data_IF_710694153686
#
_entry.id   IF_710694153686
#
_cell.length_a   1.000
_cell.length_b   1.000
_cell.length_c   1.000
_cell.angle_alpha   90.00
_cell.angle_beta   90.00
_cell.angle_gamma   90.00
#
_symmetry.space_group_name_H-M   'P 1'
#
loop_
_entity.id
_entity.type
_entity.pdbx_description
1 polymer ?
#
# COMPACT_ATOMS: atom_id res chain seq x y z
N UNK A 1 9.91 -21.77 -26.57
CA UNK A 1 9.67 -20.44 -27.39
C UNK A 1 7.89 -20.32 -27.60
N UNK A 2 7.21 -21.81 -27.84
CA UNK A 2 5.79 -21.30 -27.93
C UNK A 2 4.62 -20.87 -26.91
N UNK A 3 5.43 -21.52 -25.60
CA UNK A 3 4.46 -21.23 -24.19
C UNK A 3 4.85 -19.73 -23.66
N UNK A 4 6.00 -18.96 -24.20
CA UNK A 4 5.74 -17.11 -23.52
C UNK A 4 4.68 -16.77 -24.23
N UNK A 5 4.35 -17.07 -25.60
CA UNK A 5 3.31 -16.12 -26.19
C UNK A 5 2.49 -16.65 -25.29
N UNK A 6 1.76 -17.75 -25.16
CA UNK A 6 0.71 -18.16 -24.36
C UNK A 6 0.56 -17.44 -22.90
N UNK A 7 1.18 -17.22 -22.64
CA UNK A 7 0.58 -16.61 -20.79
C UNK A 7 0.86 -15.20 -21.46
N UNK A 8 1.80 -14.45 -22.21
CA UNK A 8 1.34 -12.82 -22.18
C UNK A 8 0.15 -12.41 -22.62
N UNK A 9 -0.18 -13.51 -23.27
CA UNK A 9 -1.86 -13.07 -23.95
C UNK A 9 -2.68 -14.00 -23.18
N UNK A 10 -2.79 -14.32 -22.54
CA UNK A 10 -3.51 -14.94 -21.21
C UNK A 10 -3.28 -13.72 -19.98
N UNK A 11 -2.44 -13.17 -19.94
CA UNK A 11 -2.70 -12.18 -19.19
C UNK A 11 -3.03 -10.71 -19.66
N UNK A 12 -2.91 -10.11 -20.48
CA UNK A 12 -3.42 -9.32 -21.53
C UNK A 12 -5.05 -9.46 -21.48
N UNK A 13 -5.44 -10.75 -21.65
CA UNK A 13 -6.76 -10.53 -22.19
C UNK A 13 -7.90 -10.83 -20.75
N UNK A 14 -7.00 -11.50 -19.69
CA UNK A 14 -7.25 -11.23 -18.30
C UNK A 14 -7.59 -10.05 -17.67
N UNK A 15 -6.58 -9.33 -17.82
CA UNK A 15 -6.48 -8.32 -17.90
C UNK A 15 -7.43 -6.98 -18.03
N UNK A 16 -7.12 -7.00 -19.47
CA UNK A 16 -8.58 -6.47 -20.41
C UNK A 16 -9.90 -6.57 -19.55
N UNK A 17 -9.96 -7.79 -19.27
CA UNK A 17 -11.68 -8.30 -18.80
C UNK A 17 -11.96 -7.66 -17.66
N UNK A 18 -10.62 -7.74 -17.02
CA UNK A 18 -10.70 -7.55 -15.21
C UNK A 18 -10.85 -6.24 -15.43
N UNK A 19 -10.35 -5.17 -15.82
CA UNK A 19 -9.85 -3.56 -16.35
C UNK A 19 -11.31 -3.21 -15.50
N UNK A 20 -12.51 -3.19 -15.72
CA UNK A 20 -13.41 -2.43 -15.39
C UNK A 20 -14.32 -2.48 -13.82
N UNK A 21 -13.57 -3.71 -13.79
CA UNK A 21 -13.62 -3.82 -12.01
C UNK A 21 -12.55 -3.35 -11.00
N UNK A 22 -11.08 -3.97 -11.53
CA UNK A 22 -10.25 -3.23 -11.02
C UNK A 22 -10.20 -1.94 -11.27
N UNK A 23 -10.25 -0.77 -12.06
CA UNK A 23 -10.62 0.56 -12.31
C UNK A 23 -11.77 0.96 -11.02
N UNK A 24 -12.83 0.14 -10.76
CA UNK A 24 -13.82 0.99 -9.87
C UNK A 24 -13.21 0.63 -8.79
N UNK A 25 -12.20 -0.50 -8.50
CA UNK A 25 -12.02 -0.35 -6.95
C UNK A 25 -10.49 0.57 -6.72
N UNK A 26 -9.42 0.83 -7.69
CA UNK A 26 -8.72 1.75 -7.50
C UNK A 26 -9.57 3.81 -7.63
N UNK A 27 -10.55 3.46 -8.01
CA UNK A 27 -11.35 4.84 -7.55
C UNK A 27 -12.20 4.95 -6.27
N UNK A 28 -12.30 3.80 -6.03
CA UNK A 28 -13.20 3.66 -4.57
C UNK A 28 -11.83 4.23 -3.69
N UNK A 29 -10.87 3.80 -3.63
CA UNK A 29 -10.13 3.85 -2.67
C UNK A 29 -9.71 5.23 -2.88
N UNK A 30 -9.52 5.98 -4.30
CA UNK A 30 -9.34 7.16 -4.46
C UNK A 30 -9.85 8.19 -3.66
N UNK A 31 -11.60 7.80 -3.78
CA UNK A 31 -12.86 8.13 -3.20
C UNK A 31 -12.10 8.51 -1.81
N UNK A 32 -11.60 7.40 -1.06
CA UNK A 32 -11.46 7.51 0.54
C UNK A 32 -10.47 7.52 1.12
N UNK A 33 -9.35 8.42 0.90
CA UNK A 33 -7.96 8.58 1.39
C UNK A 33 -7.68 8.64 2.35
N UNK A 34 -7.20 7.47 3.46
CA UNK A 34 -7.07 7.16 4.89
C UNK A 34 -5.78 6.96 4.74
N UNK A 35 -4.96 7.74 5.60
CA UNK A 35 -3.35 7.98 6.48
C UNK A 35 -3.06 6.54 7.23
N UNK A 36 -1.81 6.36 6.92
CA UNK A 36 -1.23 5.28 8.00
C UNK A 36 -1.81 4.89 8.73
N UNK A 37 -2.05 3.24 9.14
CA UNK A 37 -2.87 2.80 10.28
C UNK A 37 -4.01 2.98 10.17
N UNK A 38 -4.85 4.08 9.30
CA UNK A 38 -6.18 4.20 9.35
C UNK A 38 -7.31 3.78 8.13
N UNK A 39 -6.17 3.07 7.56
CA UNK A 39 -6.71 2.71 5.95
C UNK A 39 -7.86 1.87 6.36
N UNK A 40 -8.68 1.56 6.92
CA UNK A 40 -9.81 0.27 7.06
C UNK A 40 -10.74 0.11 5.79
N UNK A 41 -11.02 1.09 5.34
CA UNK A 41 -11.95 1.11 4.06
C UNK A 41 -10.76 0.46 2.92
N UNK A 42 -9.92 1.07 2.61
CA UNK A 42 -8.96 0.85 1.44
C UNK A 42 -8.32 -0.95 1.71
N UNK A 43 -8.03 -1.14 3.00
CA UNK A 43 -8.06 -2.87 3.45
C UNK A 43 -9.11 -3.81 3.62
N UNK A 44 -10.12 -3.48 4.07
CA UNK A 44 -10.99 -4.00 3.92
C UNK A 44 -11.71 -4.78 2.41
N UNK A 45 -11.31 -3.35 1.28
CA UNK A 45 -11.88 -3.83 0.16
C UNK A 45 -11.57 -4.22 -0.70
N UNK A 46 -9.53 -4.39 -0.31
CA UNK A 46 -8.46 -5.76 -1.32
C UNK A 46 -9.24 -6.54 -0.25
N UNK A 47 -8.58 -6.97 0.67
CA UNK A 47 -9.11 -7.92 1.57
C UNK A 47 -10.44 -8.99 1.33
N UNK A 48 -11.86 -8.68 1.08
CA UNK A 48 -13.06 -8.73 1.01
C UNK A 48 -12.96 -8.98 -0.86
N UNK A 49 -12.56 -8.41 -1.49
CA UNK A 49 -12.06 -8.72 -3.26
C UNK A 49 -11.46 -9.89 -3.16
N UNK A 50 -10.36 -10.42 -2.56
CA UNK A 50 -9.36 -11.33 -2.81
C UNK A 50 -10.18 -12.67 -1.97
N UNK A 51 -11.55 -12.66 -1.17
CA UNK A 51 -11.77 -13.39 -0.29
C UNK A 51 -12.75 -13.91 -1.04
N UNK A 52 -13.67 -12.98 -1.92
CA UNK A 52 -14.46 -13.25 -3.03
C UNK A 52 -13.78 -14.23 -4.12
N UNK A 53 -12.43 -13.77 -4.09
CA UNK A 53 -11.99 -14.37 -5.68
C UNK A 53 -11.44 -15.81 -5.20
N UNK A 54 -11.74 -16.73 -3.84
CA UNK A 54 -11.01 -17.56 -3.60
C UNK A 54 -9.59 -17.92 -2.80
N UNK A 55 -9.56 -16.31 -2.18
CA UNK A 55 -8.44 -16.82 -1.34
C UNK A 55 -8.38 -16.85 -0.19
N UNK A 56 -7.36 -17.61 0.58
CA UNK A 56 -7.97 -17.87 1.92
C UNK A 56 -7.50 -16.48 2.77
N UNK A 57 -7.90 -15.46 3.60
CA UNK A 57 -7.45 -14.33 4.23
C UNK A 57 -7.40 -14.14 5.33
N UNK A 58 -6.09 -13.67 5.91
CA UNK A 58 -5.92 -13.32 7.36
C UNK A 58 -5.75 -12.05 7.64
N UNK A 59 -6.80 -11.40 8.41
CA UNK A 59 -6.65 -9.97 8.95
C UNK A 59 -6.14 -9.86 10.11
N UNK A 60 -5.21 -8.51 9.94
CA UNK A 60 -4.85 -8.18 11.64
C UNK A 60 -3.45 -8.82 11.91
N UNK A 61 -2.78 -8.87 10.53
CA UNK A 61 -1.71 -9.79 10.90
C UNK A 61 -0.72 -9.00 11.06
N UNK A 62 0.48 -9.66 12.13
CA UNK A 62 1.81 -8.40 12.85
C UNK A 62 0.98 -7.39 13.97
N UNK A 63 -0.08 -7.76 14.23
CA UNK A 63 -0.59 -6.76 15.37
C UNK A 63 -1.44 -5.42 14.48
N UNK A 64 -1.14 -5.30 13.67
CA UNK A 64 -1.83 -3.94 12.52
C UNK A 64 -3.03 -4.25 12.34
N UNK A 65 -3.98 -3.50 12.68
CA UNK A 65 -5.70 -3.85 12.00
C UNK A 65 -6.00 -3.73 10.51
N UNK A 66 -4.78 -3.04 9.67
CA UNK A 66 -5.39 -3.09 8.39
C UNK A 66 -4.29 -3.25 7.51
N UNK A 67 -3.57 -4.59 8.15
CA UNK A 67 -2.69 -5.16 7.75
C UNK A 67 -3.40 -6.52 7.44
N UNK A 68 -2.93 -7.35 6.05
CA UNK A 68 -3.69 -8.50 6.24
C UNK A 68 -2.41 -9.37 4.78
N UNK A 69 -2.99 -10.65 4.53
CA UNK A 69 -2.67 -11.68 4.06
C UNK A 69 -3.47 -12.43 3.70
N UNK A 70 -3.30 -12.45 1.88
CA UNK A 70 -4.42 -13.77 1.34
C UNK A 70 -3.39 -14.45 0.09
N UNK A 71 -4.20 -15.72 0.44
CA UNK A 71 -3.31 -16.68 0.13
C UNK A 71 -4.25 -17.89 -1.05
N UNK A 72 -3.67 -18.21 -2.07
CA UNK A 72 -4.05 -19.20 -2.76
C UNK A 72 -3.04 -19.99 -3.20
N UNK A 73 -3.54 -21.46 -3.09
CA UNK A 73 -2.96 -22.53 -3.64
C UNK A 73 -1.89 -23.16 -2.70
N UNK A 74 -0.97 -24.06 -2.44
CA UNK A 74 -0.45 -24.80 -1.65
C UNK A 74 1.08 -25.18 -1.78
N UNK A 75 2.35 -25.35 -1.13
CA UNK A 75 3.12 -25.61 -1.52
C UNK A 75 4.34 -24.63 -1.90
N UNK A 76 5.26 -24.94 -2.73
CA UNK A 76 6.12 -24.03 -2.68
C UNK A 76 6.46 -24.15 -4.19
N UNK A 77 7.05 -22.97 -4.86
CA UNK A 77 7.49 -21.99 -4.05
C UNK A 77 6.17 -20.58 -3.61
N UNK A 78 6.71 -20.02 -2.35
CA UNK A 78 5.79 -19.10 -2.20
C UNK A 78 5.71 -18.09 -3.04
N UNK A 79 5.00 -16.98 -3.48
CA UNK A 79 5.48 -16.29 -4.33
C UNK A 79 4.18 -15.07 -3.53
N UNK A 80 5.15 -13.31 -3.22
CA UNK A 80 4.28 -12.49 -2.48
C UNK A 80 4.06 -11.40 -3.22
N UNK A 81 3.02 -11.13 -3.36
CA UNK A 81 3.01 -9.46 -4.25
C UNK A 81 2.38 -8.72 -3.22
N UNK A 82 3.17 -7.15 -3.11
CA UNK A 82 2.39 -6.17 -2.12
C UNK A 82 2.30 -5.24 -2.62
N UNK A 83 0.80 -5.15 -2.03
CA UNK A 83 0.11 -3.89 -2.39
C UNK A 83 -0.27 -3.24 -1.08
N UNK A 84 -0.15 -2.05 -1.44
CA UNK A 84 -0.22 -0.54 -0.41
C UNK A 84 -1.36 0.01 -0.66
N UNK A 85 -1.82 0.81 -0.18
CA UNK A 85 -3.37 1.72 0.08
C UNK A 85 -3.20 2.87 1.07
N UNK A 86 -2.01 3.40 1.84
CA UNK A 86 -2.36 4.30 2.66
C UNK A 86 -2.25 6.01 1.27
N UNK A 87 -2.74 6.68 2.22
CA UNK A 87 -2.73 8.23 1.39
C UNK A 87 -2.02 9.23 2.27
N UNK A 88 -1.85 10.23 1.72
CA UNK A 88 -0.90 11.42 2.40
C UNK A 88 -1.59 12.42 2.99
N UNK A 89 -1.23 13.03 3.94
CA UNK A 89 -2.15 14.21 4.23
C UNK A 89 -1.91 15.58 3.50
N UNK A 90 -2.93 16.34 3.61
CA UNK A 90 -2.83 17.64 2.67
C UNK A 90 -2.86 17.33 1.58
N UNK A 91 -2.78 16.23 0.66
CA UNK A 91 -2.39 16.15 -1.03
C UNK A 91 -3.95 15.33 -1.32
N UNK A 92 -4.92 15.93 -0.78
CA UNK A 92 -6.19 15.81 -1.23
C UNK A 92 -6.48 17.08 -2.80
N UNK A 93 -6.96 16.11 -4.03
CA UNK A 93 -6.76 16.37 -5.31
C UNK A 93 -8.15 15.60 -6.29
N UNK A 94 -8.51 16.26 -6.79
CA UNK A 94 -9.68 15.73 -7.83
C UNK A 94 -9.02 14.72 -8.74
N UNK A 95 -9.86 13.81 -9.28
CA UNK A 95 -9.44 12.95 -10.38
C UNK A 95 -8.93 13.49 -11.80
N UNK A 96 -8.10 12.88 -12.52
CA UNK A 96 -7.95 13.50 -13.77
C UNK A 96 -7.63 14.75 -14.28
N UNK A 97 -7.23 15.40 -13.08
CA UNK A 97 -6.44 16.85 -12.99
C UNK A 97 -4.74 17.29 -12.70
N UNK A 98 -4.24 17.81 -13.69
CA UNK A 98 -2.84 17.49 -13.73
C UNK A 98 -2.77 19.29 -13.23
N UNK A 99 -3.68 20.35 -12.19
CA UNK A 99 -3.56 21.33 -12.05
C UNK A 99 -3.96 20.69 -10.52
N UNK A 100 -3.43 22.05 -9.33
CA UNK A 100 -3.35 21.69 -7.66
C UNK A 100 -5.29 22.26 -7.67
N UNK A 101 -5.88 21.08 -7.50
CA UNK A 101 -7.40 21.21 -7.53
C UNK A 101 -8.06 20.25 -5.93
N UNK A 102 -7.55 20.62 -5.12
CA UNK A 102 -8.26 20.20 -4.01
C UNK A 102 -9.71 19.48 -3.76
N UNK A 103 -10.10 18.63 -3.48
CA UNK A 103 -11.50 18.67 -3.34
C UNK A 103 -12.35 18.87 -1.95
N UNK A 104 -11.17 18.31 -0.96
CA UNK A 104 -11.15 19.37 0.20
C UNK A 104 -9.99 19.94 0.66
N UNK A 105 -9.81 21.53 1.03
CA UNK A 105 -8.74 21.98 0.91
C UNK A 105 -8.01 21.16 3.01
N UNK A 106 -6.42 21.04 2.34
CA UNK A 106 -5.74 20.89 3.15
C UNK A 106 -6.36 19.26 3.98
N UNK A 107 -7.27 18.66 2.79
CA UNK A 107 -7.68 17.21 2.81
C UNK A 107 -6.33 15.97 2.81
N UNK A 108 -6.66 14.70 2.59
CA UNK A 108 -5.93 13.55 2.20
C UNK A 108 -6.10 13.45 1.28
N UNK A 109 -5.28 12.19 0.82
CA UNK A 109 -4.91 11.98 -1.19
C UNK A 109 -4.27 11.36 -1.46
N UNK A 110 -4.56 10.88 -2.22
CA UNK A 110 -3.49 9.75 -2.98
C UNK A 110 -2.47 10.45 -4.11
N UNK A 111 -1.69 11.19 -3.17
CA UNK A 111 -0.35 12.27 -3.75
C UNK A 111 0.85 11.13 -4.45
N UNK A 112 0.65 9.92 -3.90
CA UNK A 112 2.10 8.65 -4.01
C UNK A 112 0.77 7.60 -5.00
N UNK A 113 0.09 7.93 -5.10
CA UNK A 113 -0.58 6.53 -6.04
C UNK A 113 -0.69 5.35 -5.56
N UNK A 114 -0.50 5.31 -4.50
CA UNK A 114 -1.41 3.61 -3.22
C UNK A 114 -2.67 3.18 -3.65
N UNK A 115 -3.18 3.69 -4.35
CA UNK A 115 -4.91 3.54 -4.92
C UNK A 115 -4.28 2.34 -6.02
N UNK A 116 -3.65 3.08 -6.66
CA UNK A 116 -3.46 2.22 -8.26
C UNK A 116 -2.34 1.16 -7.19
N UNK A 117 -1.47 1.31 -6.89
CA UNK A 117 -0.40 0.64 -5.94
C UNK A 117 -1.19 -1.25 -5.78
N UNK A 118 -1.86 -1.31 -5.08
CA UNK A 118 -2.28 -2.09 -4.15
C UNK A 118 -3.43 -2.58 -5.40
N UNK A 119 -4.24 -1.94 -5.60
CA UNK A 119 -5.34 -2.51 -6.57
C UNK A 119 -4.50 -3.49 -8.36
N UNK A 120 -3.57 -3.05 -8.54
CA UNK A 120 -2.83 -3.39 -9.69
C UNK A 120 -1.87 -4.88 -9.04
N UNK A 121 -1.00 -4.90 -7.53
CA UNK A 121 -0.76 -5.83 -7.17
C UNK A 121 -2.00 -7.16 -7.01
N UNK A 122 -3.30 -6.52 -6.99
CA UNK A 122 -4.78 -7.13 -6.55
C UNK A 122 -4.69 -8.13 -7.76
N UNK A 123 -4.89 -6.99 -9.07
CA UNK A 123 -5.04 -7.76 -10.52
C UNK A 123 -3.77 -8.77 -11.24
N UNK A 124 -2.35 -8.18 -10.39
CA UNK A 124 -1.65 -9.51 -11.07
C UNK A 124 -1.64 -10.81 -9.62
N UNK A 125 -2.01 -10.46 -8.28
CA UNK A 125 -2.67 -11.87 -7.71
C UNK A 125 -3.97 -12.81 -8.60
N UNK A 126 -4.85 -11.99 -8.63
CA UNK A 126 -5.75 -12.84 -9.51
C UNK A 126 -5.60 -13.38 -10.75
N UNK A 127 -4.61 -12.43 -11.97
CA UNK A 127 -3.95 -12.93 -13.11
C UNK A 127 -3.16 -14.46 -12.75
N UNK A 128 -2.20 -14.40 -11.54
CA UNK A 128 -1.43 -15.43 -11.30
C UNK A 128 -2.33 -17.01 -10.89
N UNK A 129 -3.37 -16.32 -9.78
CA UNK A 129 -4.47 -17.58 -9.32
C UNK A 129 -4.92 -17.94 -10.71
N UNK A 130 -5.57 -17.29 -11.77
CA UNK A 130 -5.93 -17.91 -12.61
C UNK A 130 -5.72 -18.72 -14.20
N UNK A 131 -3.99 -18.27 -13.93
CA UNK A 131 -3.25 -19.00 -14.48
C UNK A 131 -2.92 -20.60 -13.93
N UNK A 132 -2.44 -20.24 -12.74
CA UNK A 132 -2.55 -21.45 -12.08
C UNK A 132 -3.41 -22.68 -11.98
N UNK A 133 -4.81 -22.24 -11.87
CA UNK A 133 -5.65 -22.77 -12.27
C UNK A 133 -5.60 -23.73 -13.52
N UNK A 134 -5.75 -22.32 -14.82
CA UNK A 134 -5.87 -23.05 -15.99
C UNK A 134 -5.34 -24.30 -15.92
N UNK A 135 -3.09 -24.12 -15.88
CA UNK A 135 -2.91 -25.05 -16.03
C UNK A 135 -2.12 -25.85 -15.35
N UNK A 136 -2.92 -25.76 -14.13
CA UNK A 136 -2.75 -26.73 -12.84
C UNK A 136 -1.78 -26.63 -11.93
N UNK A 137 -0.86 -25.09 -12.25
CA UNK A 137 0.51 -25.53 -11.32
C UNK A 137 0.25 -25.05 -9.79
N UNK A 138 0.95 -26.37 -9.72
CA UNK A 138 0.97 -26.34 -8.16
C UNK A 138 2.41 -25.19 -7.50
N UNK A 139 2.24 -24.56 -6.07
CA UNK A 139 2.97 -23.57 -5.70
C UNK A 139 1.40 -22.91 -4.51
N UNK A 140 2.16 -21.86 -3.72
CA UNK A 140 1.33 -20.74 -3.65
C UNK A 140 1.67 -18.93 -3.69
N UNK A 141 0.34 -18.63 -4.06
CA UNK A 141 0.43 -16.97 -4.48
C UNK A 141 -0.35 -16.32 -3.03
N UNK A 142 0.73 -15.29 -2.75
CA UNK A 142 -0.01 -14.51 -1.73
C UNK A 142 0.20 -13.03 -1.59
N UNK A 143 -0.74 -12.42 -1.70
CA UNK A 143 -0.91 -10.92 -1.57
C UNK A 143 -1.04 -10.41 0.23
N UNK A 144 0.17 -9.64 -0.10
CA UNK A 144 0.31 -8.92 1.44
C UNK A 144 -0.03 -8.01 1.17
N UNK A 145 -1.11 -7.22 2.25
CA UNK A 145 -2.14 -5.55 2.41
C UNK A 145 -1.04 -5.19 3.49
N UNK A 146 -0.23 -4.38 3.20
CA UNK A 146 0.64 -3.55 3.52
C UNK A 146 0.18 -2.31 3.56
N UNK A 147 0.04 -2.08 5.32
CA UNK A 147 -0.41 -0.52 5.73
C UNK A 147 0.23 0.65 5.66
N UNK A 148 0.30 1.86 5.74
CA UNK A 148 1.50 2.87 6.65
C UNK A 148 2.76 2.69 5.95
N UNK A 149 2.78 2.45 4.47
CA UNK A 149 3.83 2.79 4.22
C UNK A 149 4.39 4.57 4.19
N UNK A 150 3.88 5.23 4.11
CA UNK A 150 3.85 6.82 4.42
C UNK A 150 4.48 7.25 5.87
N UNK A 151 5.66 6.57 5.96
CA UNK A 151 6.26 6.93 7.54
C UNK A 151 5.86 5.92 8.33
N UNK A 152 4.73 5.20 8.14
CA UNK A 152 4.26 3.94 9.20
C UNK A 152 5.59 2.60 9.02
N UNK A 153 6.13 2.86 7.84
CA UNK A 153 7.24 1.56 7.86
C UNK A 153 6.37 -0.09 8.20
N UNK A 154 5.11 -0.39 7.39
CA UNK A 154 4.21 -1.10 8.26
C UNK A 154 4.56 -2.26 7.66
N UNK A 155 5.27 -1.96 6.21
CA UNK A 155 6.17 -3.56 5.68
C UNK A 155 7.47 -4.09 6.59
N UNK A 156 8.15 -3.28 7.55
CA UNK A 156 8.78 -3.21 8.75
C UNK A 156 8.78 -4.13 9.66
N UNK A 157 7.32 -3.49 10.38
CA UNK A 157 7.08 -4.37 11.14
C UNK A 157 6.09 -5.95 10.93
N UNK A 158 5.94 -6.38 9.98
CA UNK A 158 5.45 -7.60 8.94
C UNK A 158 6.72 -8.45 8.91
N UNK A 159 7.62 -7.73 8.14
CA UNK A 159 8.64 -8.59 8.35
C UNK A 159 9.72 -8.82 9.86
N UNK A 160 9.01 -7.94 10.62
CA UNK A 160 9.56 -8.34 11.79
C UNK A 160 8.87 -9.04 12.55
N UNK A 161 7.95 -10.01 12.41
CA UNK A 161 6.73 -10.21 13.18
C UNK A 161 6.94 -11.94 12.53
N UNK A 162 7.77 -11.88 11.21
CA UNK A 162 8.22 -13.18 10.71
C UNK A 162 7.35 -13.86 9.48
N UNK A 163 6.43 -13.01 9.29
CA UNK A 163 5.63 -12.89 8.28
C UNK A 163 5.92 -12.99 6.83
N UNK A 164 7.40 -12.48 6.12
CA UNK A 164 7.62 -12.83 5.14
C UNK A 164 9.02 -14.51 5.06
N UNK A 165 9.18 -15.22 6.37
CA UNK A 165 10.20 -15.53 6.37
C UNK A 165 10.29 -17.10 5.65
N UNK A 166 9.21 -17.58 5.39
CA UNK A 166 8.80 -18.68 3.94
C UNK A 166 8.36 -18.19 3.02
N UNK A 167 8.54 -16.95 2.39
CA UNK A 167 8.40 -16.21 0.92
C UNK A 167 9.68 -16.40 0.27
N UNK A 168 9.40 -17.17 -0.97
CA UNK A 168 10.68 -17.34 -1.83
C UNK A 168 10.64 -16.17 -2.44
N UNK A 169 10.36 -15.20 -2.83
CA UNK A 169 10.02 -14.47 -3.79
C UNK A 169 9.13 -12.97 -3.34
N UNK A 170 9.27 -12.05 -2.94
CA UNK A 170 8.24 -10.48 -3.11
C UNK A 170 8.57 -10.22 -4.23
N UNK A 171 7.43 -9.61 -5.18
CA UNK A 171 7.14 -8.70 -6.08
C UNK A 171 6.46 -7.36 -5.24
N UNK A 172 7.40 -5.88 -5.19
CA UNK A 172 5.93 -4.79 -5.75
C UNK A 172 6.20 -4.37 -6.97
N UNK A 173 6.05 -2.94 -7.26
CA UNK A 173 5.60 -2.33 -8.02
C UNK A 173 5.17 -0.66 -7.03
N UNK A 174 5.28 0.22 -8.06
CA UNK A 174 5.15 1.30 -8.07
C UNK A 174 4.75 2.19 -9.02
N UNK A 175 3.45 3.36 -9.20
CA UNK A 175 2.91 3.84 -9.69
C UNK A 175 4.26 5.02 -10.64
N UNK A 176 4.14 5.77 -11.31
CA UNK A 176 5.41 6.57 -12.26
C UNK A 176 4.64 6.70 -13.51
N UNK A 177 5.08 7.91 -13.94
CA UNK A 177 4.77 8.42 -15.19
C UNK A 177 5.57 7.51 -15.99
N UNK A 178 6.28 6.84 -15.95
CA UNK A 178 6.97 5.34 -16.74
C UNK A 178 6.86 4.15 -16.54
N UNK A 179 6.65 3.29 -17.44
CA UNK A 179 6.62 2.21 -16.84
C UNK A 179 8.28 0.92 -17.81
N UNK A 180 8.48 0.46 -16.43
CA UNK A 180 9.61 -0.21 -15.96
C UNK A 180 10.37 -0.74 -15.20
N UNK A 181 11.51 -1.33 -15.23
CA UNK A 181 12.11 -2.46 -14.40
C UNK A 181 12.61 -1.43 -13.43
N UNK A 182 12.28 -0.96 -12.23
CA UNK A 182 13.51 -0.41 -11.04
C UNK A 182 14.38 -1.35 -10.63
N UNK A 183 15.50 -1.52 -10.68
CA UNK A 183 16.95 -1.51 -10.42
C UNK A 183 17.69 -0.83 -9.36
N UNK A 184 17.31 0.55 -9.33
CA UNK A 184 18.04 1.12 -8.65
C UNK A 184 17.73 1.19 -6.81
N UNK A 185 19.12 1.55 -6.13
CA UNK A 185 18.64 1.54 -4.96
C UNK A 185 18.00 2.92 -4.63
N UNK A 186 17.43 2.75 -3.12
CA UNK A 186 16.46 4.24 -2.66
C UNK A 186 17.81 4.59 -1.59
N UNK A 187 16.69 5.79 -0.86
CA UNK A 187 18.10 6.09 0.02
C UNK A 187 17.27 5.77 1.50
N UNK A 188 18.20 5.71 2.47
CA UNK A 188 17.96 4.75 3.51
C UNK A 188 17.09 6.24 4.34
N UNK A 189 16.14 5.92 5.40
CA UNK A 189 15.25 7.24 5.94
C UNK A 189 15.55 6.90 7.40
N UNK A 190 15.67 7.87 8.08
CA UNK A 190 15.29 7.93 9.35
C UNK A 190 14.95 9.12 10.20
N UNK A 191 13.88 8.50 10.69
CA UNK A 191 12.37 9.84 11.56
C UNK A 191 12.69 9.58 12.93
N UNK A 192 13.24 10.81 13.00
CA UNK A 192 12.86 11.24 14.92
C UNK A 192 11.93 12.28 15.03
N UNK A 193 11.59 12.29 16.16
CA UNK A 193 10.77 12.85 16.64
C UNK A 193 11.69 13.84 18.16
N UNK A 194 11.28 15.14 18.31
CA UNK A 194 11.44 15.93 19.25
C UNK A 194 10.55 16.92 19.76
N UNK A 195 10.59 16.55 20.90
CA UNK A 195 9.43 16.90 22.32
C UNK A 195 10.49 17.84 22.73
N UNK A 196 10.30 19.05 23.12
CA UNK A 196 10.77 20.32 24.07
C UNK A 196 9.61 20.87 25.02
N UNK A 197 10.24 20.62 25.95
CA UNK A 197 9.18 21.14 27.59
C UNK A 197 9.72 22.41 28.11
N UNK A 198 9.19 23.41 27.85
CA UNK A 198 9.45 25.00 28.46
C UNK A 198 8.35 24.83 30.10
N UNK A 199 8.82 26.15 30.05
CA UNK A 199 7.80 26.80 31.58
C UNK A 199 7.17 27.80 31.15
N UNK A 200 5.85 27.70 31.63
CA UNK A 200 4.81 28.90 30.92
C UNK A 200 5.24 30.37 31.89
N UNK A 201 5.02 31.41 31.00
CA UNK A 201 4.87 32.50 32.02
C UNK A 201 3.84 33.72 30.94
N UNK A 202 3.35 34.58 31.73
CA UNK A 202 3.08 36.12 30.80
C UNK A 202 4.02 36.08 29.97
N UNK A 203 3.59 36.25 28.70
CA UNK A 203 4.97 36.80 27.83
C UNK A 203 5.11 38.27 27.85
N UNK A 204 4.03 38.89 28.24
CA UNK A 204 4.74 40.73 28.24
C UNK A 204 4.75 40.93 29.87
N UNK A 205 4.45 40.71 30.94
CA UNK A 205 4.66 40.88 32.50
C UNK A 205 5.70 40.05 33.63
N UNK A 206 6.26 38.72 32.84
CA UNK A 206 6.74 38.32 33.63
C UNK A 206 7.70 36.79 32.73
N UNK A 207 7.94 37.45 31.76
CA UNK A 207 9.20 36.66 30.40
C UNK A 207 10.46 35.75 31.40
N UNK A 208 10.80 36.01 32.35
CA UNK A 208 12.23 35.79 33.29
C UNK A 208 11.78 34.98 34.00
N UNK A 209 10.60 34.70 34.69
CA UNK A 209 9.75 33.23 34.81
C UNK A 209 9.22 31.86 33.73
N UNK A 210 9.43 32.29 32.69
CA UNK A 210 9.68 31.08 31.78
C UNK A 210 10.61 30.66 31.01
N UNK A 211 10.26 29.88 30.62
CA UNK A 211 11.46 29.04 29.56
C UNK A 211 10.37 28.90 28.44
N UNK A 212 10.28 29.89 27.62
CA UNK A 212 9.91 29.24 26.30
C UNK A 212 10.37 28.05 25.34
N UNK A 213 9.73 26.94 25.18
CA UNK A 213 9.67 25.56 24.37
C UNK A 213 10.18 25.75 22.81
N UNK A 214 9.60 27.48 22.30
CA UNK A 214 9.59 27.23 20.75
C UNK A 214 11.11 27.95 20.72
N UNK A 215 12.31 28.74 21.61
CA UNK A 215 13.32 29.12 22.19
C UNK A 215 14.28 28.09 21.25
N UNK A 216 13.55 26.73 21.79
CA UNK A 216 14.91 25.71 21.09
C UNK A 216 14.64 25.25 19.94
N UNK A 217 13.57 25.86 18.87
CA UNK A 217 13.15 25.88 17.81
C UNK A 217 13.92 26.97 16.82
N UNK A 218 14.35 27.64 17.11
CA UNK A 218 15.65 29.38 16.75
C UNK A 218 17.32 28.93 17.03
#
# INVERSE_FOLDING_TARGET
MADHHNIVSFINDFIDNQQPALAKISDAIWDHPETRFAESFSSALLADTLEASGFVVERGVGGMDTAFIARFGSGKPVIALLGEFDALAGLSQKAGCDVAQPLVENGNGHGCGHNLLGTAALGGALAVKAWMERENIQGTVRFYGCPGEEGGSGKTFMAREGLFDDVDAALTWHPETYSGMFSNQTLANIQASFSFKGVSSHAAAAPHLGRSALDALT
#
